data_IF_614595631795
#
_entry.id   IF_614595631795
#
_cell.length_a   1.000
_cell.length_b   1.000
_cell.length_c   1.000
_cell.angle_alpha   90.00
_cell.angle_beta   90.00
_cell.angle_gamma   90.00
#
_symmetry.space_group_name_H-M   'P 1'
#
loop_
_entity.id
_entity.type
_entity.pdbx_description
1 polymer ?
#
# COMPACT_ATOMS: atom_id res chain seq x y z
N UNK A 1 35.78 33.18 1.76
CA UNK A 1 35.09 34.33 0.39
C UNK A 1 33.74 33.75 0.18
N UNK A 2 32.91 34.76 0.22
CA UNK A 2 31.17 34.41 -0.36
C UNK A 2 31.41 34.09 -1.40
N UNK A 3 30.66 32.47 -1.00
CA UNK A 3 30.85 31.86 -2.97
C UNK A 3 29.97 32.16 -3.63
N UNK A 4 29.88 32.88 -4.66
CA UNK A 4 28.97 33.20 -5.76
C UNK A 4 28.47 31.84 -6.50
N UNK A 5 27.37 31.60 -5.82
CA UNK A 5 26.24 30.21 -6.33
C UNK A 5 25.75 31.16 -7.77
N UNK A 6 25.05 30.21 -8.39
CA UNK A 6 24.07 30.96 -9.42
C UNK A 6 23.34 30.72 -9.13
N UNK A 7 22.24 31.71 -10.28
CA UNK A 7 20.91 31.92 -10.13
C UNK A 7 20.05 30.46 -9.67
N UNK A 8 20.79 29.20 -10.70
CA UNK A 8 19.83 27.80 -10.81
C UNK A 8 20.45 26.81 -9.53
N UNK A 9 21.14 27.40 -8.54
CA UNK A 9 21.59 26.95 -7.14
C UNK A 9 20.45 27.32 -6.37
N UNK A 10 20.41 28.68 -6.49
CA UNK A 10 19.52 29.36 -5.20
C UNK A 10 18.03 28.70 -5.69
N UNK A 11 17.84 27.96 -6.83
CA UNK A 11 16.44 28.02 -7.46
C UNK A 11 16.37 26.21 -6.54
N UNK A 12 17.45 25.26 -6.98
CA UNK A 12 17.67 24.42 -6.61
C UNK A 12 17.82 24.45 -5.21
N UNK A 13 18.25 25.39 -4.28
CA UNK A 13 18.26 25.21 -2.96
C UNK A 13 16.95 25.48 -2.05
N UNK A 14 16.06 26.46 -2.75
CA UNK A 14 14.36 26.67 -2.66
C UNK A 14 13.92 25.70 -2.57
N UNK A 15 14.06 24.60 -3.83
CA UNK A 15 13.29 23.11 -4.24
C UNK A 15 13.61 22.22 -2.90
N UNK A 16 14.81 22.38 -2.66
CA UNK A 16 15.69 21.80 -1.44
C UNK A 16 14.66 21.50 0.03
N UNK A 17 14.27 23.54 -0.12
CA UNK A 17 14.21 23.99 1.17
C UNK A 17 12.58 23.61 1.11
N UNK A 18 11.49 23.29 0.33
CA UNK A 18 10.43 23.33 0.00
C UNK A 18 10.33 21.65 -0.25
N UNK A 19 10.94 20.97 -0.35
CA UNK A 19 10.40 19.40 -0.38
C UNK A 19 10.23 19.01 0.90
N UNK A 20 9.45 18.11 0.75
CA UNK A 20 8.51 17.14 2.02
C UNK A 20 8.87 15.91 2.33
N UNK A 21 9.45 15.38 0.59
CA UNK A 21 9.38 14.04 0.74
C UNK A 21 11.02 13.31 0.49
N UNK A 22 11.71 12.35 0.77
CA UNK A 22 12.99 11.95 0.47
C UNK A 22 13.11 12.20 -0.72
N UNK A 23 12.76 11.24 -1.62
CA UNK A 23 13.04 11.67 -3.12
C UNK A 23 12.96 13.12 -4.01
N UNK A 24 11.93 13.89 -3.54
CA UNK A 24 11.88 15.23 -3.50
C UNK A 24 13.50 16.00 -3.32
N UNK A 25 13.69 15.68 -1.78
CA UNK A 25 15.07 15.68 -1.24
C UNK A 25 16.45 15.38 -2.10
N UNK A 26 16.05 14.55 -2.22
CA UNK A 26 17.22 14.00 -3.43
C UNK A 26 17.22 14.01 -4.66
N UNK A 27 16.26 14.38 -5.48
CA UNK A 27 15.97 15.39 -6.69
C UNK A 27 16.27 16.99 -6.73
N UNK A 28 16.27 17.64 -5.32
CA UNK A 28 16.87 18.76 -5.42
C UNK A 28 18.00 19.31 -4.95
N UNK A 29 19.01 17.78 -4.30
CA UNK A 29 20.30 17.92 -3.90
C UNK A 29 21.10 17.40 -5.30
N UNK A 30 20.80 17.23 -6.34
CA UNK A 30 21.10 16.52 -6.95
C UNK A 30 21.42 17.86 -7.97
N UNK A 31 20.16 18.80 -8.28
CA UNK A 31 19.90 19.68 -9.05
C UNK A 31 21.26 20.57 -8.52
N UNK A 32 21.28 20.72 -7.30
CA UNK A 32 22.34 21.37 -6.10
C UNK A 32 23.56 20.97 -6.42
N UNK A 33 23.71 20.00 -6.39
CA UNK A 33 24.98 19.31 -7.41
C UNK A 33 25.94 19.35 -8.74
N UNK A 34 24.75 19.61 -9.15
CA UNK A 34 25.21 19.81 -10.77
C UNK A 34 25.54 21.16 -10.93
N UNK A 35 24.83 22.12 -10.26
CA UNK A 35 25.07 24.07 -10.55
C UNK A 35 25.81 24.48 -10.12
N UNK A 36 26.31 23.70 -8.85
CA UNK A 36 27.57 24.35 -7.74
C UNK A 36 28.85 24.35 -8.64
N UNK A 37 29.62 25.62 -9.17
CA UNK A 37 30.27 26.00 -9.85
C UNK A 37 31.70 25.01 -9.14
N UNK A 38 32.57 24.33 -10.35
CA UNK A 38 33.59 23.52 -9.94
C UNK A 38 34.88 23.87 -10.05
N UNK A 39 35.17 24.63 -8.69
CA UNK A 39 36.48 25.85 -8.76
C UNK A 39 37.06 24.81 -7.07
N UNK A 40 37.92 25.60 -6.35
CA UNK A 40 38.59 25.71 -4.96
C UNK A 40 37.40 25.99 -4.20
N UNK A 41 37.43 27.14 -4.28
CA UNK A 41 36.42 27.74 -3.05
C UNK A 41 34.35 27.20 -3.05
N UNK A 42 34.83 26.21 -3.95
CA UNK A 42 33.30 25.12 -3.81
C UNK A 42 33.11 23.94 -3.02
N UNK A 43 34.29 23.07 -3.10
CA UNK A 43 35.02 21.76 -2.79
C UNK A 43 34.50 21.55 -1.47
N UNK A 44 34.28 22.54 -0.46
CA UNK A 44 33.50 22.41 0.77
C UNK A 44 32.16 21.93 0.63
N UNK A 45 31.49 22.88 -0.23
CA UNK A 45 30.17 22.53 -0.27
C UNK A 45 29.87 21.42 -1.48
N UNK A 46 30.63 21.18 -1.99
CA UNK A 46 30.01 19.64 -3.21
C UNK A 46 30.55 18.35 -2.56
N UNK A 47 31.32 18.71 -1.51
CA UNK A 47 31.70 17.70 -0.55
C UNK A 47 30.39 17.80 0.17
N UNK A 48 29.78 18.56 1.16
CA UNK A 48 28.87 18.25 1.97
C UNK A 48 27.33 18.05 1.26
N UNK A 49 27.05 18.76 0.08
CA UNK A 49 26.03 17.99 -1.05
C UNK A 49 25.90 16.65 -1.37
N UNK A 50 27.31 16.21 -1.71
CA UNK A 50 27.65 14.66 -1.58
C UNK A 50 27.32 13.49 -0.40
N UNK A 51 27.68 14.29 0.60
CA UNK A 51 27.13 13.64 2.09
C UNK A 51 26.41 13.41 2.18
N UNK A 52 25.35 14.69 1.94
CA UNK A 52 23.75 14.66 2.43
C UNK A 52 23.28 14.07 1.27
N UNK A 53 23.62 13.81 0.03
CA UNK A 53 23.21 12.66 -0.81
C UNK A 53 23.18 11.45 -0.52
N UNK A 54 24.19 10.82 0.04
CA UNK A 54 24.72 9.32 -0.01
C UNK A 54 24.21 9.19 1.51
N UNK A 55 23.75 10.09 2.76
CA UNK A 55 22.86 9.88 3.57
C UNK A 55 21.73 9.91 2.96
N UNK A 56 21.12 10.30 2.76
CA UNK A 56 19.64 9.94 2.13
C UNK A 56 18.97 9.33 1.13
N UNK A 57 20.03 9.02 0.60
CA UNK A 57 19.66 7.82 -0.58
C UNK A 57 20.13 6.03 0.20
N UNK A 58 20.97 6.09 1.75
CA UNK A 58 20.95 5.14 2.64
C UNK A 58 19.58 4.88 3.08
N UNK A 59 19.03 6.04 3.34
CA UNK A 59 17.86 6.58 4.36
C UNK A 59 16.91 6.21 3.69
N UNK A 60 16.57 6.36 2.41
CA UNK A 60 15.99 5.72 0.76
C UNK A 60 15.57 4.31 1.19
N UNK A 61 16.80 4.00 0.79
CA UNK A 61 17.38 2.89 1.02
C UNK A 61 16.75 1.59 2.02
N UNK A 62 17.02 2.43 3.11
CA UNK A 62 16.80 1.71 4.45
C UNK A 62 15.58 2.00 4.48
N UNK A 63 14.36 3.00 4.13
CA UNK A 63 13.10 3.02 4.32
C UNK A 63 12.03 1.95 3.34
N UNK A 64 13.36 1.89 2.32
CA UNK A 64 12.50 0.14 1.07
C UNK A 64 13.26 -0.66 1.58
N UNK A 65 14.35 -0.96 2.68
CA UNK A 65 14.46 -2.11 2.61
C UNK A 65 13.75 -2.54 4.35
N UNK A 66 13.39 -1.62 5.43
CA UNK A 66 12.41 -1.69 6.45
C UNK A 66 11.11 -1.91 5.43
N UNK A 67 10.70 -1.58 4.45
CA UNK A 67 9.82 -1.86 4.25
C UNK A 67 9.64 -3.46 3.15
N UNK A 68 11.14 -3.52 3.16
CA UNK A 68 11.07 -4.64 2.50
C UNK A 68 11.27 -6.43 3.06
N UNK A 69 12.25 -5.78 4.28
CA UNK A 69 12.86 -6.48 5.41
C UNK A 69 11.42 -6.69 6.32
N UNK A 70 10.86 -5.75 6.76
CA UNK A 70 10.30 -5.51 8.16
C UNK A 70 8.32 -5.73 7.47
N UNK A 71 8.13 -6.79 6.07
CA UNK A 71 6.88 -6.89 5.58
C UNK A 71 6.52 -7.44 6.80
N UNK A 72 5.20 -6.64 7.18
CA UNK A 72 4.35 -7.13 8.09
C UNK A 72 3.24 -8.43 6.86
N UNK A 73 4.08 -9.99 7.23
CA UNK A 73 3.11 -10.91 6.64
C UNK A 73 1.80 -10.74 7.25
N UNK A 74 1.10 -9.88 6.61
CA UNK A 74 -0.39 -10.99 7.34
C UNK A 74 -0.98 -12.10 6.51
N UNK A 75 -0.23 -13.03 6.79
CA UNK A 75 -0.37 -14.80 6.35
C UNK A 75 -2.14 -14.46 7.76
N UNK A 76 -3.06 -14.50 6.69
CA UNK A 76 -4.33 -15.42 7.99
C UNK A 76 -3.88 -16.75 7.65
N UNK A 77 -3.62 -18.05 8.58
CA UNK A 77 -3.74 -19.21 8.79
C UNK A 77 -5.17 -19.26 8.37
N UNK A 78 -4.71 -20.64 7.47
CA UNK A 78 -5.91 -20.97 7.57
C UNK A 78 -6.83 -22.11 8.11
N UNK A 79 -8.13 -22.05 8.34
CA UNK A 79 -8.29 -22.87 9.88
C UNK A 79 -9.80 -23.46 8.96
N UNK A 80 -9.97 -25.15 9.88
CA UNK A 80 -11.47 -25.19 9.66
C UNK A 80 -11.63 -26.01 8.19
N UNK A 81 -12.32 -26.10 7.35
CA UNK A 81 -12.87 -27.23 6.21
C UNK A 81 -12.75 -26.36 4.96
N UNK A 82 -12.69 -24.79 5.38
CA UNK A 82 -12.55 -23.48 3.87
C UNK A 82 -12.14 -22.73 4.69
N UNK A 83 -11.45 -21.95 4.16
CA UNK A 83 -11.09 -20.14 4.30
C UNK A 83 -12.03 -19.31 2.50
N UNK A 84 -12.87 -18.40 2.81
CA UNK A 84 -13.82 -17.59 2.29
C UNK A 84 -13.13 -16.67 2.69
N UNK A 85 -12.81 -15.78 1.56
CA UNK A 85 -12.26 -14.14 1.61
C UNK A 85 -13.87 -13.05 1.05
N UNK A 86 -14.11 -12.40 1.73
CA UNK A 86 -15.02 -11.01 1.46
C UNK A 86 -14.54 -10.36 0.32
N UNK A 87 -14.31 -10.30 -0.55
CA UNK A 87 -14.28 -8.93 -1.19
C UNK A 87 -15.15 -8.06 -2.07
N UNK A 88 -15.12 -6.59 -1.76
CA UNK A 88 -16.56 -5.73 -2.21
C UNK A 88 -16.10 -4.31 -1.75
N UNK A 89 -16.48 -3.18 -2.62
CA UNK A 89 -16.37 -1.81 -2.17
C UNK A 89 -16.19 -1.48 -0.65
N UNK A 90 -15.48 -0.66 -0.08
CA UNK A 90 -15.97 0.01 0.85
C UNK A 90 -17.27 0.24 1.63
N UNK A 91 -17.92 0.29 2.93
CA UNK A 91 -19.07 0.41 3.16
C UNK A 91 -20.26 -0.60 2.44
N UNK A 92 -20.07 -1.64 1.64
CA UNK A 92 -20.75 -2.25 1.45
C UNK A 92 -21.45 -3.53 2.02
N UNK A 93 -21.25 -3.17 3.65
CA UNK A 93 -21.78 -4.29 4.48
C UNK A 93 -20.53 -5.94 5.01
N UNK A 94 -19.61 -5.50 4.36
CA UNK A 94 -18.93 -6.45 4.62
C UNK A 94 -18.43 -6.73 6.30
N UNK A 95 -18.03 -5.91 6.68
CA UNK A 95 -17.93 -6.47 8.47
C UNK A 95 -18.93 -6.60 9.23
N UNK A 96 -20.29 -6.10 8.65
CA UNK A 96 -21.49 -6.73 9.18
C UNK A 96 -21.62 -8.10 9.00
N UNK A 97 -21.72 -8.02 7.15
CA UNK A 97 -21.49 -9.42 7.20
C UNK A 97 -21.01 -10.83 8.32
N UNK A 98 -19.84 -10.49 8.25
CA UNK A 98 -18.83 -10.78 8.63
C UNK A 98 -19.08 -11.25 10.20
N UNK A 99 -19.33 -9.96 11.15
CA UNK A 99 -20.00 -10.12 12.72
C UNK A 99 -21.11 -10.76 12.88
N UNK A 100 -22.27 -10.90 11.66
CA UNK A 100 -23.21 -11.58 11.88
C UNK A 100 -23.27 -13.48 11.33
N UNK A 101 -22.31 -13.84 10.58
CA UNK A 101 -22.10 -15.13 10.33
C UNK A 101 -21.05 -15.78 11.14
N UNK A 102 -19.96 -14.74 11.82
CA UNK A 102 -19.10 -15.64 12.51
C UNK A 102 -19.48 -15.60 14.13
N UNK A 103 -20.49 -14.81 14.37
CA UNK A 103 -20.54 -14.49 15.64
C UNK A 103 -19.46 -13.51 16.36
N UNK A 104 -18.84 -12.53 15.51
CA UNK A 104 -17.60 -11.22 16.16
C UNK A 104 -18.42 -10.03 16.52
N UNK A 105 -17.84 -9.65 17.47
CA UNK A 105 -18.04 -8.01 17.46
C UNK A 105 -16.80 -7.04 16.87
N UNK A 106 -16.94 -7.24 15.66
CA UNK A 106 -15.73 -6.18 15.16
C UNK A 106 -16.45 -4.87 14.76
N UNK A 107 -15.53 -3.63 15.23
CA UNK A 107 -15.72 -2.42 15.31
C UNK A 107 -15.91 -1.80 13.48
N UNK A 108 -16.59 -1.90 13.27
CA UNK A 108 -16.94 -1.23 11.46
C UNK A 108 -16.02 0.17 11.54
N UNK A 109 -14.97 0.39 11.28
CA UNK A 109 -14.26 1.34 10.95
C UNK A 109 -14.31 1.76 9.77
N UNK A 110 -15.07 2.96 9.71
CA UNK A 110 -15.29 3.97 8.29
C UNK A 110 -13.63 5.04 7.96
N UNK A 111 -12.54 3.94 7.39
CA UNK A 111 -11.45 5.02 7.07
C UNK A 111 -11.16 4.24 5.60
N UNK A 112 -10.93 5.20 4.32
CA UNK A 112 -10.02 5.34 3.61
C UNK A 112 -9.00 5.42 3.81
N UNK A 113 -8.21 4.67 3.54
CA UNK A 113 -6.45 4.97 3.69
C UNK A 113 -5.95 4.35 4.62
N UNK A 114 -6.46 3.89 5.81
CA UNK A 114 -5.73 3.19 7.19
C UNK A 114 -5.23 1.37 6.17
N UNK A 115 -3.62 1.27 7.29
CA UNK A 115 -3.53 -0.42 7.36
C UNK A 115 -4.43 -1.18 8.54
N UNK A 116 -5.63 -1.88 7.66
CA UNK A 116 -6.57 -2.24 7.91
C UNK A 116 -5.89 -4.03 7.88
N UNK A 117 -5.90 -4.42 8.69
CA UNK A 117 -5.47 -6.26 8.84
C UNK A 117 -6.06 -6.76 8.15
N UNK A 118 -6.40 -8.22 7.26
CA UNK A 118 -7.61 -8.97 7.20
C UNK A 118 -7.99 -9.62 8.60
N UNK A 119 -9.43 -9.60 8.59
CA UNK A 119 -9.66 -9.62 9.81
C UNK A 119 -10.76 -11.22 10.02
N UNK A 120 -10.13 -12.72 10.43
CA UNK A 120 -10.84 -13.52 9.96
C UNK A 120 -11.92 -13.74 11.43
N UNK A 121 -13.13 -14.87 10.91
CA UNK A 121 -13.87 -15.37 12.03
C UNK A 121 -14.31 -16.63 11.52
N UNK A 122 -14.59 -16.83 12.67
CA UNK A 122 -15.11 -18.96 12.36
C UNK A 122 -16.90 -18.73 12.27
N UNK A 123 -17.50 -19.10 10.56
CA UNK A 123 -18.75 -19.45 10.51
C UNK A 123 -18.85 -21.27 11.15
N UNK A 124 -20.14 -21.05 11.60
CA UNK A 124 -20.77 -23.11 11.66
C UNK A 124 -21.85 -23.09 10.86
N UNK A 125 -21.16 -23.64 10.03
CA UNK A 125 -22.81 -24.49 8.67
C UNK A 125 -22.45 -26.17 8.64
N UNK A 126 -23.67 -26.39 9.08
CA UNK A 126 -23.79 -27.54 8.98
C UNK A 126 -22.87 -28.70 9.99
N UNK A 127 -22.48 -28.20 11.36
CA UNK A 127 -21.19 -29.22 11.77
C UNK A 127 -19.78 -29.08 11.52
N UNK A 128 -19.93 -28.26 10.62
CA UNK A 128 -18.55 -27.08 9.96
C UNK A 128 -17.92 -25.78 10.04
N UNK A 129 -16.65 -26.32 10.19
CA UNK A 129 -16.09 -24.59 10.36
C UNK A 129 -15.62 -24.31 9.31
N UNK A 130 -15.97 -23.26 9.06
CA UNK A 130 -15.51 -22.22 7.64
C UNK A 130 -15.16 -20.75 8.38
N UNK A 131 -13.87 -20.61 7.84
CA UNK A 131 -12.98 -19.57 8.39
C UNK A 131 -13.54 -18.04 7.04
N UNK A 132 -14.09 -17.67 7.51
CA UNK A 132 -14.34 -15.80 6.84
C UNK A 132 -13.30 -15.14 7.13
N UNK A 133 -12.95 -14.25 5.96
CA UNK A 133 -11.80 -13.33 6.14
C UNK A 133 -12.18 -12.07 4.82
N UNK A 134 -12.06 -11.42 5.56
CA UNK A 134 -12.65 -9.84 5.88
C UNK A 134 -11.16 -9.21 5.13
N UNK A 135 -11.27 -8.95 3.77
CA UNK A 135 -10.15 -8.12 3.09
C UNK A 135 -10.59 -6.41 2.70
N UNK A 136 -10.11 -5.90 3.68
CA UNK A 136 -10.48 -4.43 3.63
C UNK A 136 -9.93 -3.57 2.24
N UNK A 137 -9.96 -2.75 1.65
CA UNK A 137 -9.13 -2.07 0.47
C UNK A 137 -8.90 -2.60 -0.37
N UNK A 138 -9.21 -3.84 -0.88
CA UNK A 138 -9.00 -3.77 -1.99
C UNK A 138 -8.92 -3.89 -3.61
N UNK A 139 -9.64 -2.36 -3.82
CA UNK A 139 -10.72 -2.32 -4.87
C UNK A 139 -9.66 -0.86 -5.69
N UNK A 140 -8.97 -0.13 -4.36
CA UNK A 140 -8.34 1.20 -5.28
C UNK A 140 -6.70 0.93 -5.28
N UNK A 141 -5.77 0.37 -6.07
CA UNK A 141 -4.51 0.54 -6.47
C UNK A 141 -3.90 -0.93 -5.84
N UNK A 142 -4.12 -1.90 -5.32
CA UNK A 142 -3.98 -3.38 -4.58
C UNK A 142 -2.83 -3.83 -5.96
N UNK A 143 -4.20 -3.85 -6.94
CA UNK A 143 -2.64 -4.37 -8.58
C UNK A 143 -1.91 -3.35 -8.94
N UNK A 144 -2.02 -2.40 -7.99
CA UNK A 144 -0.48 -1.33 -8.84
C UNK A 144 0.27 -1.09 -7.55
N UNK A 145 0.08 -2.15 -6.61
CA UNK A 145 1.88 -2.75 -6.04
C UNK A 145 2.34 -1.13 -4.89
N UNK A 146 1.12 -0.48 -4.45
CA UNK A 146 1.19 0.64 -4.06
C UNK A 146 0.74 0.10 -2.54
N UNK A 147 1.52 0.58 -1.34
CA UNK A 147 1.00 -0.14 0.00
C UNK A 147 1.07 -1.64 0.02
N UNK A 148 0.11 -2.35 1.01
CA UNK A 148 -0.30 -3.51 1.45
C UNK A 148 -1.15 -4.74 0.39
N UNK A 149 -1.43 -3.87 -0.95
CA UNK A 149 -2.14 -4.55 -1.52
C UNK A 149 -1.30 -5.79 -2.04
N UNK A 150 -0.11 -6.34 -2.38
CA UNK A 150 0.55 -7.31 -3.01
C UNK A 150 -0.10 -8.59 -1.56
N UNK A 151 0.36 -8.22 -0.52
CA UNK A 151 -0.24 -8.89 1.08
C UNK A 151 -1.30 -9.39 1.07
N UNK A 152 -2.45 -8.21 0.48
CA UNK A 152 -3.92 -8.72 0.55
C UNK A 152 -4.44 -9.35 -0.33
N UNK A 153 -3.75 -9.82 -1.37
CA UNK A 153 -3.49 -10.13 -3.14
C UNK A 153 -3.34 -11.55 -2.16
N UNK A 154 -2.23 -11.83 -1.67
CA UNK A 154 -1.97 -13.64 -1.41
C UNK A 154 -2.63 -14.03 -0.24
N UNK A 155 -3.52 -13.13 0.46
CA UNK A 155 -5.16 -13.99 1.51
C UNK A 155 -5.97 -14.48 0.21
N UNK A 156 -6.03 -13.56 -0.80
CA UNK A 156 -7.45 -13.86 -1.82
C UNK A 156 -7.10 -15.22 -2.35
N UNK A 157 -5.62 -15.11 -3.09
CA UNK A 157 -4.84 -16.32 -4.03
C UNK A 157 -5.09 -17.45 -3.08
N UNK A 158 -5.04 -17.48 -1.61
CA UNK A 158 -4.63 -18.47 -1.19
C UNK A 158 -6.45 -19.24 -0.50
N UNK A 159 -6.88 -18.49 -0.39
CA UNK A 159 -8.96 -18.68 -0.02
C UNK A 159 -9.15 -19.84 -1.14
N UNK A 160 -10.26 -20.77 -0.57
CA UNK A 160 -10.74 -21.78 -1.38
C UNK A 160 -12.15 -21.14 -1.71
N UNK A 161 -12.58 -20.09 -1.79
CA UNK A 161 -13.41 -19.06 -2.42
C UNK A 161 -13.24 -17.97 -2.20
N UNK A 162 -14.39 -17.03 -3.23
CA UNK A 162 -14.12 -15.39 -2.75
C UNK A 162 -15.75 -15.49 -3.09
N UNK A 163 -16.15 -14.63 -1.62
CA UNK A 163 -17.67 -14.11 -1.88
C UNK A 163 -17.57 -12.36 -2.08
N UNK A 164 -18.15 -12.31 -3.30
CA UNK A 164 -18.50 -10.91 -3.62
C UNK A 164 -19.57 -10.00 -3.04
N UNK A 165 -19.50 -9.22 -2.01
CA UNK A 165 -20.34 -8.60 -1.53
C UNK A 165 -20.72 -6.93 -2.50
N UNK A 166 -21.61 -6.76 -2.76
CA UNK A 166 -21.95 -5.55 -3.86
C UNK A 166 -23.28 -4.75 -2.64
N UNK A 167 -23.45 -3.80 -2.58
CA UNK A 167 -24.40 -3.31 -2.23
C UNK A 167 -25.51 -2.83 -3.47
N UNK A 168 -26.99 -3.22 -3.02
CA UNK A 168 -28.12 -3.37 -4.23
C UNK A 168 -28.69 -1.72 -4.16
N UNK A 169 -28.37 -0.69 -3.03
CA UNK A 169 -28.24 0.44 -3.03
C UNK A 169 -28.40 1.42 -3.99
N UNK A 170 -26.97 0.97 -4.25
CA UNK A 170 -26.34 1.42 -5.25
C UNK A 170 -26.28 0.96 -6.64
N UNK A 171 -25.11 0.83 -7.71
CA UNK A 171 -25.04 0.55 -8.71
C UNK A 171 -24.18 -1.04 -8.60
N UNK A 172 -24.52 -1.96 -8.54
CA UNK A 172 -23.99 -3.26 -7.89
C UNK A 172 -23.09 -3.61 -9.20
N UNK A 173 -24.11 -3.47 -10.39
CA UNK A 173 -23.14 -3.89 -11.84
C UNK A 173 -21.90 -3.48 -11.92
N UNK A 174 -21.88 -2.26 -11.74
CA UNK A 174 -20.84 -1.36 -11.81
C UNK A 174 -19.90 -1.71 -10.77
N UNK A 175 -19.78 -1.71 -9.44
CA UNK A 175 -19.34 -2.69 -8.08
C UNK A 175 -18.97 -3.97 -8.72
N UNK A 176 -19.62 -4.94 -9.15
CA UNK A 176 -19.21 -6.12 -9.83
C UNK A 176 -18.22 -5.82 -10.64
N UNK A 177 -18.17 -5.17 -11.71
CA UNK A 177 -17.24 -4.98 -12.85
C UNK A 177 -15.99 -4.51 -12.37
N UNK A 178 -15.88 -3.51 -11.22
CA UNK A 178 -14.95 -3.02 -10.81
C UNK A 178 -14.14 -3.96 -9.83
N UNK A 179 -14.51 -5.00 -8.90
CA UNK A 179 -13.99 -5.77 -8.73
C UNK A 179 -13.21 -6.92 -9.30
N UNK A 180 -14.31 -6.84 -10.29
CA UNK A 180 -13.79 -8.38 -11.74
C UNK A 180 -12.20 -7.69 -12.26
N UNK A 181 -12.56 -6.39 -12.83
CA UNK A 181 -11.26 -6.23 -13.39
C UNK A 181 -10.02 -5.81 -12.61
N UNK A 182 -9.92 -5.59 -11.39
CA UNK A 182 -9.07 -5.62 -10.18
C UNK A 182 -8.41 -7.18 -9.99
N UNK A 183 -9.20 -7.61 -9.78
CA UNK A 183 -8.85 -9.23 -9.76
C UNK A 183 -8.45 -9.67 -11.12
N UNK A 184 -8.71 -9.29 -12.38
CA UNK A 184 -8.15 -9.58 -13.73
C UNK A 184 -6.86 -9.17 -13.86
N UNK A 185 -6.26 -8.13 -13.24
CA UNK A 185 -5.39 -6.88 -13.12
C UNK A 185 -4.20 -7.82 -12.30
N UNK A 186 -4.41 -8.25 -11.05
CA UNK A 186 -4.11 -9.05 -9.59
C UNK A 186 -3.71 -10.45 -9.96
N UNK A 187 -3.76 -10.73 -11.44
CA UNK A 187 -4.06 -11.75 -12.40
C UNK A 187 -4.97 -13.35 -11.73
N UNK A 188 -5.75 -12.89 -10.80
CA UNK A 188 -7.01 -13.73 -10.24
C UNK A 188 -7.63 -14.22 -11.02
N UNK A 189 -8.30 -15.12 -11.38
CA UNK A 189 -8.92 -15.81 -12.21
C UNK A 189 -10.39 -16.49 -11.63
N UNK A 190 -11.66 -15.83 -11.63
CA UNK A 190 -12.53 -16.52 -11.08
C UNK A 190 -13.12 -17.00 -12.04
N UNK A 191 -14.19 -18.09 -11.57
CA UNK A 191 -14.68 -19.53 -12.67
C UNK A 191 -14.48 -20.03 -13.61
N UNK A 192 -12.94 -19.54 -13.84
CA UNK A 192 -12.40 -20.21 -15.25
C UNK A 192 -11.63 -21.45 -15.03
N UNK A 193 -12.70 -22.22 -16.12
CA UNK A 193 -12.25 -23.99 -16.07
C UNK A 193 -10.91 -24.41 -16.48
#
# INVERSE_FOLDING_TARGET
MPTNVTAEYLAAEEEYRQAKTIPEKIRALEKMYATVPKHKGTEKLRLQIKRKLAELRKELEKQQSQRKGGGYSFSVKKEGAAQIVLAGLPNVGKSSLLNVLADIDVDVADYPFTTVEPIPGMMKHKDVQIQLVEVPGLIEGAALGKGMGTQLLSVIRNADAIAIVVDLSQDPVKQMEIILKEFERAGIKINKR
#
